data_IF_449316416842
#
_entry.id   IF_449316416842
#
_cell.length_a   1.000
_cell.length_b   1.000
_cell.length_c   1.000
_cell.angle_alpha   90.00
_cell.angle_beta   90.00
_cell.angle_gamma   90.00
#
_symmetry.space_group_name_H-M   'P 1'
#
loop_
_entity.id
_entity.type
_entity.pdbx_description
1 polymer ?
#
# COMPACT_ATOMS: atom_id res chain seq x y z
N UNK A 1 -48.05 -4.48 80.06
CA UNK A 1 -46.71 -4.66 79.10
C UNK A 1 -46.84 -5.30 78.02
N UNK A 2 -46.66 -4.52 76.96
CA UNK A 2 -46.69 -4.69 75.53
C UNK A 2 -45.13 -5.15 74.58
N UNK A 3 -44.72 -6.37 74.12
CA UNK A 3 -43.80 -6.09 73.13
C UNK A 3 -44.11 -5.84 72.18
N UNK A 4 -43.62 -4.76 71.27
CA UNK A 4 -43.33 -4.48 69.71
C UNK A 4 -42.27 -5.36 69.31
N UNK A 5 -43.13 -5.66 68.19
CA UNK A 5 -42.13 -6.89 67.08
C UNK A 5 -41.67 -6.03 66.26
N UNK A 6 -40.95 -6.01 65.94
CA UNK A 6 -40.16 -4.77 64.92
C UNK A 6 -39.58 -5.98 63.41
N UNK A 7 -40.32 -5.98 62.63
CA UNK A 7 -40.29 -6.84 61.37
C UNK A 7 -39.19 -5.72 60.45
N UNK A 8 -37.92 -6.55 59.95
CA UNK A 8 -36.89 -5.49 59.25
C UNK A 8 -37.38 -5.97 57.68
N UNK A 9 -37.29 -5.38 57.02
CA UNK A 9 -37.59 -6.00 55.84
C UNK A 9 -36.33 -5.63 55.16
N UNK A 10 -35.52 -7.16 54.48
CA UNK A 10 -34.66 -6.59 53.56
C UNK A 10 -35.04 -6.50 52.47
N UNK A 11 -34.42 -5.46 51.75
CA UNK A 11 -34.90 -5.40 50.25
C UNK A 11 -34.07 -5.77 49.46
N UNK A 12 -34.07 -6.72 48.70
CA UNK A 12 -33.08 -7.07 47.76
C UNK A 12 -32.77 -6.44 46.76
N UNK A 13 -31.58 -5.36 46.21
CA UNK A 13 -31.22 -4.59 45.38
C UNK A 13 -30.84 -5.61 44.13
N UNK A 14 -31.56 -5.97 43.30
CA UNK A 14 -31.27 -6.89 42.03
C UNK A 14 -30.20 -5.96 41.11
N UNK A 15 -29.01 -5.63 41.12
CA UNK A 15 -28.34 -4.89 40.05
C UNK A 15 -28.01 -5.92 38.71
N UNK A 16 -29.03 -5.35 38.08
CA UNK A 16 -28.90 -5.61 36.81
C UNK A 16 -27.85 -4.92 35.99
N UNK A 17 -26.72 -5.65 35.85
CA UNK A 17 -25.63 -5.44 34.48
C UNK A 17 -26.15 -5.24 33.62
N UNK A 18 -26.14 -4.11 33.04
CA UNK A 18 -26.13 -3.72 31.69
C UNK A 18 -24.69 -4.35 31.44
N UNK A 19 -24.40 -4.84 30.74
CA UNK A 19 -23.52 -5.47 29.82
C UNK A 19 -23.88 -4.78 28.69
N UNK A 20 -22.73 -3.50 28.79
CA UNK A 20 -23.06 -2.96 26.98
C UNK A 20 -22.59 -3.71 25.89
N UNK A 21 -23.36 -4.48 25.39
CA UNK A 21 -22.93 -5.03 23.88
C UNK A 21 -22.17 -3.79 23.19
N UNK A 22 -21.10 -4.11 23.22
CA UNK A 22 -20.43 -3.08 22.18
C UNK A 22 -20.70 -3.88 20.59
N UNK A 23 -21.55 -3.40 19.95
CA UNK A 23 -22.34 -3.63 19.10
C UNK A 23 -21.03 -4.00 18.11
N UNK A 24 -20.81 -5.15 17.38
CA UNK A 24 -19.79 -5.20 16.42
C UNK A 24 -19.67 -4.44 15.44
N UNK A 25 -18.98 -3.59 15.15
CA UNK A 25 -19.11 -2.78 13.99
C UNK A 25 -18.72 -3.20 12.82
N UNK A 26 -19.69 -3.28 11.75
CA UNK A 26 -20.11 -4.04 10.79
C UNK A 26 -18.81 -3.96 9.66
N UNK A 27 -18.68 -4.76 9.53
CA UNK A 27 -16.95 -5.06 8.71
C UNK A 27 -17.49 -4.69 7.36
N UNK A 28 -16.03 -4.20 6.69
CA UNK A 28 -16.60 -3.16 5.24
C UNK A 28 -17.10 -4.46 4.10
N UNK A 29 -16.83 -5.44 4.12
CA UNK A 29 -16.92 -6.72 3.56
C UNK A 29 -18.97 -7.07 3.48
N UNK A 30 -19.38 -6.54 4.89
CA UNK A 30 -20.82 -6.83 4.94
C UNK A 30 -21.80 -5.42 4.18
N UNK A 31 -20.72 -4.49 4.59
CA UNK A 31 -21.36 -2.86 4.48
C UNK A 31 -21.56 -3.01 2.74
N UNK A 32 -20.20 -3.45 2.01
CA UNK A 32 -20.32 -2.97 0.69
C UNK A 32 -21.39 -4.37 -0.23
N UNK A 33 -21.30 -5.55 0.70
CA UNK A 33 -22.43 -6.45 0.59
C UNK A 33 -23.84 -5.63 0.36
N UNK A 34 -24.18 -5.55 1.49
CA UNK A 34 -25.57 -4.46 1.54
C UNK A 34 -26.01 -3.33 0.69
N UNK A 35 -25.22 -2.71 0.47
CA UNK A 35 -24.81 -1.74 -0.69
C UNK A 35 -25.08 -2.53 -2.28
N UNK A 36 -24.28 -3.26 -2.12
CA UNK A 36 -24.22 -3.97 -3.61
C UNK A 36 -23.40 -3.33 -4.40
N UNK A 37 -22.48 -2.51 -3.86
CA UNK A 37 -21.25 -1.68 -4.28
C UNK A 37 -19.74 -1.73 -3.40
N UNK A 38 -18.78 -2.62 -3.74
CA UNK A 38 -17.59 -2.31 -3.59
C UNK A 38 -16.73 -0.89 -3.72
N UNK A 39 -16.41 -0.23 -2.85
CA UNK A 39 -15.71 0.79 -3.19
C UNK A 39 -14.50 0.97 -2.94
N UNK A 40 -13.45 0.76 -4.00
CA UNK A 40 -11.68 0.73 -4.26
C UNK A 40 -11.08 2.16 -4.02
N UNK A 41 -10.65 2.73 -3.44
CA UNK A 41 -9.25 3.49 -3.22
C UNK A 41 -7.92 3.30 -3.99
N UNK A 42 -7.44 4.56 -4.81
CA UNK A 42 -6.18 4.32 -5.66
C UNK A 42 -6.35 5.47 -5.72
N UNK A 43 -4.55 5.39 -6.27
CA UNK A 43 -3.93 6.38 -6.59
C UNK A 43 -3.75 6.70 -8.00
N UNK A 44 -4.66 7.14 -9.10
CA UNK A 44 -4.57 6.96 -10.02
C UNK A 44 -3.74 7.09 -11.76
N UNK A 45 -2.74 7.03 -10.65
CA UNK A 45 -1.38 7.88 -10.98
C UNK A 45 -0.30 6.68 -11.56
N UNK A 46 -0.05 5.72 -10.82
CA UNK A 46 0.91 4.69 -10.78
C UNK A 46 0.95 3.40 -11.51
N UNK A 47 1.49 3.68 -12.85
CA UNK A 47 1.56 2.53 -14.05
C UNK A 47 2.83 1.13 -13.66
N UNK A 48 2.20 0.42 -13.87
CA UNK A 48 1.48 -0.02 -14.75
C UNK A 48 -0.06 -0.87 -13.56
N UNK A 49 0.21 -0.37 -12.14
CA UNK A 49 -1.12 -0.96 -11.03
C UNK A 49 -2.03 -0.34 -11.39
N UNK A 50 -2.46 1.43 -11.25
CA UNK A 50 -3.33 2.07 -11.27
C UNK A 50 -3.00 3.20 -12.39
N UNK A 51 -4.28 3.27 -13.63
CA UNK A 51 -3.71 4.47 -14.28
C UNK A 51 -4.90 4.97 -15.22
N UNK A 52 -5.18 6.40 -15.41
CA UNK A 52 -5.96 6.73 -16.23
C UNK A 52 -5.26 5.99 -17.92
N UNK A 53 -6.47 5.44 -18.22
CA UNK A 53 -6.62 5.24 -19.85
C UNK A 53 -7.72 5.74 -20.79
N UNK A 54 -7.96 6.55 -21.66
CA UNK A 54 -9.51 6.67 -22.07
C UNK A 54 -10.60 7.16 -21.28
N UNK A 55 -10.31 7.88 -20.16
CA UNK A 55 -11.23 8.03 -19.46
C UNK A 55 -11.18 7.19 -18.23
N UNK A 56 -10.72 6.11 -17.72
CA UNK A 56 -11.28 4.74 -17.03
C UNK A 56 -10.04 4.62 -16.33
N UNK A 57 -10.05 4.29 -15.26
CA UNK A 57 -9.25 3.21 -14.32
C UNK A 57 -8.70 1.69 -14.71
N UNK A 58 -7.55 2.02 -15.26
CA UNK A 58 -7.06 0.50 -15.46
C UNK A 58 -6.06 0.02 -14.96
N UNK A 59 -5.52 -0.97 -15.06
CA UNK A 59 -4.15 -1.63 -14.41
C UNK A 59 -4.05 -2.51 -13.59
N UNK A 60 -3.07 -3.67 -13.38
CA UNK A 60 -3.04 -4.55 -12.75
C UNK A 60 -3.55 -4.92 -11.56
N UNK A 61 -4.30 -3.75 -10.65
CA UNK A 61 -4.90 -3.75 -9.40
C UNK A 61 -6.13 -3.68 -9.25
N UNK A 62 -6.65 -2.80 -10.40
CA UNK A 62 -8.52 -2.66 -11.13
C UNK A 62 -8.72 -4.49 -11.63
N UNK A 63 -7.67 -4.95 -12.59
CA UNK A 63 -7.70 -6.93 -13.06
C UNK A 63 -7.57 -7.57 -11.93
N UNK A 64 -6.79 -7.59 -10.94
CA UNK A 64 -7.40 -8.30 -9.66
C UNK A 64 -8.77 -8.10 -9.09
N UNK A 65 -9.13 -6.97 -8.68
CA UNK A 65 -10.21 -6.70 -7.86
C UNK A 65 -11.55 -6.62 -8.89
N UNK A 66 -11.32 -7.05 -10.35
CA UNK A 66 -12.89 -7.43 -11.14
C UNK A 66 -12.49 -8.91 -11.28
N UNK A 67 -11.66 -10.15 -10.47
CA UNK A 67 -11.22 -11.31 -10.64
C UNK A 67 -12.59 -11.85 -9.26
N UNK A 68 -12.41 -10.39 -8.11
CA UNK A 68 -12.99 -10.93 -6.88
C UNK A 68 -14.19 -10.60 -6.51
N UNK A 69 -14.34 -9.51 -6.81
CA UNK A 69 -15.74 -8.20 -6.71
C UNK A 69 -16.79 -9.23 -7.08
N UNK A 70 -16.97 -9.79 -7.79
CA UNK A 70 -18.81 -10.69 -8.77
C UNK A 70 -18.64 -11.78 -7.81
N UNK A 71 -17.43 -12.29 -7.09
CA UNK A 71 -17.87 -13.25 -5.86
C UNK A 71 -18.36 -12.55 -4.97
N UNK A 72 -18.35 -11.34 -4.59
CA UNK A 72 -19.42 -10.70 -3.39
C UNK A 72 -20.76 -10.63 -3.59
N UNK A 73 -20.96 -10.43 -5.44
CA UNK A 73 -22.25 -10.14 -6.27
C UNK A 73 -22.18 -8.67 -5.77
N UNK A 74 -21.00 -7.81 -5.56
CA UNK A 74 -21.29 -6.54 -5.72
C UNK A 74 -20.51 -5.86 -6.62
N UNK A 75 -21.19 -4.23 -7.35
CA UNK A 75 -20.74 -3.73 -8.66
C UNK A 75 -18.91 -2.97 -7.50
N UNK A 76 -18.57 -2.86 -8.42
CA UNK A 76 -17.03 -1.92 -8.15
C UNK A 76 -17.10 -0.66 -8.81
N UNK A 77 -16.73 0.22 -7.79
CA UNK A 77 -16.68 1.33 -7.74
C UNK A 77 -14.71 2.25 -7.69
N UNK A 78 -14.08 2.21 -8.46
CA UNK A 78 -12.85 2.79 -8.52
C UNK A 78 -12.77 4.03 -8.16
N UNK A 79 -12.31 4.66 -6.58
CA UNK A 79 -12.34 6.19 -6.37
C UNK A 79 -11.02 6.41 -6.66
N UNK A 80 -10.37 7.40 -7.33
CA UNK A 80 -9.20 7.91 -7.87
C UNK A 80 -9.23 9.38 -6.44
N UNK A 81 -7.66 9.33 -5.47
CA UNK A 81 -7.08 9.82 -4.38
C UNK A 81 -6.32 10.38 -4.42
N UNK A 82 -5.82 10.96 -3.42
CA UNK A 82 -4.10 11.95 -3.86
C UNK A 82 -3.12 10.56 -2.44
N UNK A 83 -1.91 9.74 -2.60
CA UNK A 83 -1.33 9.07 -2.08
C UNK A 83 -1.50 9.88 -0.32
N UNK A 84 -0.30 10.54 -0.59
CA UNK A 84 -1.03 11.18 1.02
C UNK A 84 -2.30 11.66 1.12
N UNK A 85 -2.81 10.87 2.06
CA UNK A 85 -3.52 10.56 3.15
C UNK A 85 -4.53 10.04 2.66
N UNK A 86 -4.48 8.65 1.88
CA UNK A 86 -4.91 7.40 1.52
C UNK A 86 -5.12 6.99 2.69
N UNK A 87 -4.36 6.31 3.39
CA UNK A 87 -5.09 5.91 4.74
C UNK A 87 -5.91 6.63 5.79
N UNK A 88 -5.73 8.11 5.79
CA UNK A 88 -6.65 8.55 6.46
C UNK A 88 -8.24 8.40 6.18
N UNK A 89 -8.20 9.15 4.59
CA UNK A 89 -9.19 8.45 4.03
C UNK A 89 -10.38 7.32 3.67
N UNK A 90 -9.73 6.61 3.98
CA UNK A 90 -9.84 4.99 4.18
C UNK A 90 -10.62 5.14 5.59
N UNK A 91 -10.18 5.37 6.31
CA UNK A 91 -10.97 5.70 7.92
C UNK A 91 -11.85 6.45 7.91
N UNK A 92 -11.91 7.36 7.19
CA UNK A 92 -13.25 8.33 6.99
C UNK A 92 -14.19 7.52 5.78
N UNK A 93 -14.42 6.61 5.62
CA UNK A 93 -14.69 5.55 4.83
C UNK A 93 -15.16 6.04 3.60
N UNK A 94 -14.56 6.87 2.84
CA UNK A 94 -14.62 7.05 1.53
C UNK A 94 -14.75 5.81 0.43
N UNK A 95 -13.92 5.21 1.26
CA UNK A 95 -13.63 3.53 0.58
C UNK A 95 -13.64 2.53 1.57
N UNK A 96 -14.17 1.34 0.87
CA UNK A 96 -14.02 0.10 1.56
C UNK A 96 -12.51 -0.48 1.78
N UNK A 97 -11.59 -0.29 0.73
CA UNK A 97 -10.59 -0.99 0.81
C UNK A 97 -10.21 -0.26 0.02
N UNK A 98 -8.30 0.15 0.04
CA UNK A 98 -7.00 0.51 -0.41
C UNK A 98 -6.78 -0.54 -1.27
N UNK A 99 -6.61 -0.75 -2.71
CA UNK A 99 -5.80 -1.54 -3.77
C UNK A 99 -4.89 -0.48 -5.08
N UNK A 100 -3.93 -0.18 -4.22
CA UNK A 100 -2.76 0.78 -4.81
C UNK A 100 -1.55 0.47 -4.02
N UNK A 101 -1.21 -0.57 -5.10
CA UNK A 101 0.63 -0.71 -4.71
C UNK A 101 0.87 -0.51 -3.21
N UNK A 102 0.30 -0.43 -2.39
CA UNK A 102 0.91 -0.28 -0.91
C UNK A 102 1.91 -0.59 -0.46
N UNK A 103 2.63 -0.41 -0.20
CA UNK A 103 4.49 -1.49 0.26
C UNK A 103 4.06 -1.15 1.73
N UNK A 104 3.63 -2.92 2.28
CA UNK A 104 3.57 -3.37 3.69
C UNK A 104 4.60 -2.82 4.26
N UNK A 105 4.83 -1.89 5.03
CA UNK A 105 6.06 -1.51 6.25
C UNK A 105 5.75 -1.17 7.69
N UNK A 106 6.02 -1.35 8.44
CA UNK A 106 6.18 -1.51 9.78
C UNK A 106 4.80 -0.70 10.02
N UNK A 107 5.37 0.49 9.58
CA UNK A 107 4.74 2.06 10.17
C UNK A 107 3.11 2.04 9.77
N UNK A 108 3.28 1.54 8.57
CA UNK A 108 1.69 1.06 7.74
C UNK A 108 0.89 -0.43 8.16
N UNK A 109 1.58 -1.39 8.85
CA UNK A 109 1.04 -2.63 9.53
C UNK A 109 0.79 -2.05 10.73
N UNK A 110 0.94 -0.94 11.82
CA UNK A 110 0.40 -0.46 12.80
C UNK A 110 -0.78 0.10 12.95
N UNK A 111 -1.28 0.86 11.52
CA UNK A 111 -2.05 1.73 11.26
C UNK A 111 -3.59 0.72 10.51
N UNK A 112 -3.19 -0.28 9.60
CA UNK A 112 -4.37 -1.06 8.77
C UNK A 112 -3.47 -2.37 8.72
N UNK A 113 -4.67 -3.44 8.33
CA UNK A 113 -4.20 -4.63 7.95
C UNK A 113 -3.88 -4.91 6.37
N UNK A 114 -2.88 -5.27 6.62
CA UNK A 114 -2.98 -6.12 4.87
C UNK A 114 -3.09 -7.26 4.52
N UNK A 115 -3.52 -7.29 3.38
CA UNK A 115 -3.73 -8.73 2.53
C UNK A 115 -2.20 -9.44 2.50
N UNK A 116 -2.28 -10.92 2.34
CA UNK A 116 -1.06 -11.21 2.12
C UNK A 116 -0.39 -10.78 0.38
N UNK A 117 0.55 -10.65 0.69
CA UNK A 117 1.40 -9.89 -0.76
C UNK A 117 1.11 -10.40 -2.13
N UNK A 118 0.86 -9.11 -2.65
CA UNK A 118 0.46 -9.93 -4.53
C UNK A 118 1.16 -9.86 -5.47
N UNK A 119 2.67 -8.54 -5.36
CA UNK A 119 3.50 -7.82 -5.80
C UNK A 119 4.51 -7.94 -5.23
N UNK A 120 5.98 -7.19 -5.66
CA UNK A 120 7.15 -7.26 -5.63
C UNK A 120 7.48 -5.49 -6.09
N UNK A 121 7.58 -5.10 -3.54
CA UNK A 121 7.68 -3.71 -4.21
C UNK A 121 8.96 -3.54 -3.84
N UNK A 122 9.91 -4.45 -3.87
CA UNK A 122 11.59 -4.16 -3.82
C UNK A 122 12.30 -2.46 -4.70
N UNK A 123 12.88 -1.75 -3.83
CA UNK A 123 13.07 -0.43 -4.35
C UNK A 123 14.45 -0.60 -5.77
N UNK A 124 14.60 -0.18 -6.16
CA UNK A 124 15.67 0.38 -6.61
C UNK A 124 15.26 2.04 -7.23
N UNK A 125 16.89 1.98 -7.80
CA UNK A 125 17.20 3.52 -7.88
C UNK A 125 16.95 4.16 -9.29
N UNK A 126 16.27 4.70 -10.26
CA UNK A 126 16.08 5.25 -11.65
C UNK A 126 17.22 6.61 -11.78
N UNK A 127 17.93 6.65 -12.75
CA UNK A 127 18.54 7.19 -13.52
C UNK A 127 18.59 7.40 -15.08
N UNK A 128 18.89 8.76 -15.26
CA UNK A 128 19.03 8.82 -16.82
C UNK A 128 19.82 8.02 -17.50
N UNK A 129 19.61 7.70 -18.59
CA UNK A 129 20.49 6.50 -19.22
C UNK A 129 22.27 6.95 -19.29
N UNK A 130 22.31 8.33 -19.53
CA UNK A 130 23.70 8.62 -19.66
C UNK A 130 24.21 9.21 -18.41
N UNK A 131 23.74 8.71 -17.31
CA UNK A 131 24.05 9.02 -15.70
C UNK A 131 25.64 7.68 -15.43
N UNK A 132 26.87 8.71 -15.52
CA UNK A 132 27.61 7.24 -15.21
C UNK A 132 28.92 7.59 -13.96
N UNK A 133 28.70 8.71 -13.07
CA UNK A 133 28.28 9.12 -11.47
C UNK A 133 28.14 8.39 -10.81
N UNK A 134 26.77 7.74 -10.45
CA UNK A 134 25.82 6.90 -9.75
C UNK A 134 26.10 5.48 -10.12
N UNK A 135 26.82 4.85 -9.45
CA UNK A 135 26.82 3.35 -9.76
C UNK A 135 26.29 2.14 -8.45
N UNK A 136 26.33 3.06 -7.11
CA UNK A 136 25.99 2.44 -5.94
C UNK A 136 25.09 3.20 -5.54
N UNK A 137 24.29 3.01 -4.35
CA UNK A 137 23.54 3.45 -3.48
C UNK A 137 24.50 4.76 -2.92
N UNK A 138 25.62 4.57 -2.50
CA UNK A 138 26.23 5.41 -1.76
C UNK A 138 26.76 6.47 -2.67
N UNK A 139 26.28 6.75 -3.74
CA UNK A 139 26.89 7.82 -4.79
C UNK A 139 25.91 8.71 -4.50
N UNK A 140 24.63 8.76 -4.15
CA UNK A 140 24.09 9.73 -4.07
C UNK A 140 24.11 10.63 -2.95
N UNK A 141 24.80 10.30 -2.22
CA UNK A 141 25.95 10.86 -1.17
C UNK A 141 26.21 12.43 -2.24
N UNK A 142 25.57 13.79 -1.88
CA UNK A 142 25.61 15.01 -2.41
C UNK A 142 25.12 14.88 -3.96
N UNK A 143 23.99 14.07 -3.86
CA UNK A 143 22.51 14.50 -5.06
C UNK A 143 21.47 14.22 -4.68
N UNK A 144 20.56 15.03 -5.82
CA UNK A 144 19.30 15.74 -5.27
C UNK A 144 18.60 14.08 -5.71
N UNK A 145 17.63 13.90 -4.97
CA UNK A 145 17.05 12.51 -4.96
C UNK A 145 15.49 13.23 -5.01
N UNK A 146 14.88 12.27 -6.06
CA UNK A 146 13.38 12.35 -6.43
C UNK A 146 12.63 11.23 -5.67
N UNK A 147 11.44 11.07 -4.82
CA UNK A 147 10.77 10.34 -4.73
C UNK A 147 8.85 11.29 -4.01
N UNK A 148 8.14 10.09 -4.44
CA UNK A 148 6.74 10.49 -4.02
C UNK A 148 6.99 10.70 -2.63
N UNK A 149 5.91 12.14 -1.82
CA UNK A 149 5.51 12.07 -0.67
C UNK A 149 4.63 11.34 -0.18
N UNK A 150 5.35 10.62 1.26
CA UNK A 150 4.47 9.57 2.22
C UNK A 150 4.35 8.41 1.22
N UNK A 151 5.50 8.41 0.56
CA UNK A 151 5.75 6.74 -0.24
C UNK A 151 6.96 6.02 0.64
N UNK A 152 6.72 4.55 0.87
CA UNK A 152 7.70 3.71 1.40
C UNK A 152 8.94 3.81 0.89
N UNK A 153 9.82 4.63 -0.40
CA UNK A 153 10.91 5.29 -0.77
C UNK A 153 11.31 6.39 -0.80
N UNK A 154 10.69 6.95 0.14
CA UNK A 154 10.66 8.42 0.90
C UNK A 154 11.05 7.48 2.85
N UNK A 155 10.37 6.87 3.43
CA UNK A 155 10.98 6.61 4.68
C UNK A 155 12.79 6.22 4.43
N UNK A 156 12.00 5.28 3.08
CA UNK A 156 13.86 4.07 3.14
C UNK A 156 15.35 5.14 2.79
N UNK A 157 14.99 6.36 1.97
CA UNK A 157 16.01 7.14 1.97
C UNK A 157 16.51 7.73 2.77
N UNK A 158 15.34 8.52 3.71
CA UNK A 158 15.59 8.98 4.86
C UNK A 158 16.37 7.99 5.83
N UNK A 159 16.18 7.10 6.46
CA UNK A 159 17.33 5.90 6.88
C UNK A 159 18.25 5.64 5.85
N UNK A 160 18.60 5.87 4.58
CA UNK A 160 19.42 5.34 3.78
C UNK A 160 20.88 6.79 4.48
N UNK A 161 19.78 7.77 4.09
CA UNK A 161 20.58 9.32 4.22
C UNK A 161 21.24 9.36 6.01
N UNK A 162 20.61 8.76 7.26
CA UNK A 162 21.45 8.57 8.12
C UNK A 162 22.80 7.47 8.47
N UNK A 163 23.01 7.07 7.43
CA UNK A 163 23.88 5.63 7.32
C UNK A 163 24.76 6.20 6.89
N UNK A 164 24.49 7.31 5.39
CA UNK A 164 25.53 7.88 4.83
C UNK A 164 26.40 9.02 6.05
N UNK A 165 24.99 9.62 6.54
CA UNK A 165 26.21 10.15 7.41
C UNK A 165 26.78 9.64 8.65
N UNK A 166 26.60 8.74 9.48
CA UNK A 166 27.24 7.74 10.27
C UNK A 166 28.30 7.07 9.15
N UNK A 167 28.26 6.86 8.49
CA UNK A 167 29.59 6.31 7.43
C UNK A 167 30.45 7.80 6.58
N UNK A 168 30.46 8.97 7.39
CA UNK A 168 30.80 10.05 7.33
C UNK A 168 30.75 10.91 6.11
N UNK A 169 29.76 10.36 5.01
CA UNK A 169 29.52 11.28 4.29
C UNK A 169 28.50 12.22 4.11
N UNK A 170 28.33 13.28 3.32
CA UNK A 170 27.32 14.53 3.96
C UNK A 170 26.02 14.13 3.44
N UNK A 171 25.53 13.16 3.07
CA UNK A 171 24.37 12.80 3.19
C UNK A 171 23.27 13.43 1.36
N UNK A 172 22.34 13.50 1.47
CA UNK A 172 21.51 14.01 -0.20
C UNK A 172 22.13 15.66 -0.40
N UNK A 173 22.34 15.97 -1.11
CA UNK A 173 22.21 17.23 -1.26
C UNK A 173 20.63 18.59 -0.93
N UNK A 174 20.08 17.65 -1.68
CA UNK A 174 18.51 17.49 -1.11
C UNK A 174 17.50 15.91 -1.86
N UNK A 175 16.39 15.99 -1.17
CA UNK A 175 15.40 15.48 -1.05
C UNK A 175 14.41 16.42 -1.75
N UNK A 176 13.32 15.97 -3.06
CA UNK A 176 12.60 16.56 -3.67
C UNK A 176 11.16 15.49 -3.57
N UNK A 177 10.69 15.81 -3.21
CA UNK A 177 9.26 15.03 -2.89
C UNK A 177 7.92 15.66 -3.99
N UNK A 178 7.04 14.97 -4.66
CA UNK A 178 6.33 15.17 -5.35
C UNK A 178 4.97 14.51 -5.40
N UNK A 179 3.93 14.95 -5.81
CA UNK A 179 2.62 14.32 -5.66
C UNK A 179 2.62 12.98 -5.93
N UNK A 180 3.04 13.04 -7.93
CA UNK A 180 3.03 11.83 -8.22
C UNK A 180 4.37 10.94 -9.14
N UNK A 181 4.32 10.26 -9.01
CA UNK A 181 6.16 9.55 -9.86
C UNK A 181 6.07 9.93 -11.04
N UNK A 182 5.24 10.11 -11.99
CA UNK A 182 5.28 11.01 -13.24
C UNK A 182 5.67 12.26 -13.14
N UNK A 183 5.52 12.97 -12.63
CA UNK A 183 6.48 14.44 -12.47
C UNK A 183 7.93 14.51 -11.68
N UNK A 184 8.29 13.32 -10.61
CA UNK A 184 9.93 13.19 -10.66
C UNK A 184 10.36 12.40 -11.81
N UNK A 185 9.61 11.26 -12.64
CA UNK A 185 10.52 11.01 -13.48
C UNK A 185 10.99 12.30 -14.65
N UNK A 186 9.95 13.02 -14.91
CA UNK A 186 9.86 14.10 -15.74
C UNK A 186 11.36 14.91 -15.28
N UNK A 187 11.18 15.41 -14.08
CA UNK A 187 12.31 16.58 -13.50
C UNK A 187 13.68 15.49 -13.70
N UNK A 188 13.89 14.14 -13.08
CA UNK A 188 14.87 13.18 -13.84
C UNK A 188 15.57 13.59 -15.10
N UNK A 189 14.66 13.46 -16.37
CA UNK A 189 14.84 13.80 -17.86
C UNK A 189 15.55 14.92 -17.74
N UNK A 190 14.83 16.17 -17.15
CA UNK A 190 15.03 17.80 -16.66
C UNK A 190 16.41 17.96 -15.93
N UNK A 191 17.14 17.09 -15.66
CA UNK A 191 18.16 17.27 -14.36
C UNK A 191 18.10 17.97 -13.72
N UNK A 192 16.91 18.14 -13.03
CA UNK A 192 16.03 18.67 -11.72
C UNK A 192 16.38 17.72 -10.65
N UNK A 193 16.27 16.80 -10.60
CA UNK A 193 17.34 15.57 -9.96
C UNK A 193 17.83 14.85 -10.07
N UNK A 194 19.21 13.77 -9.68
CA UNK A 194 19.74 12.81 -10.31
C UNK A 194 19.59 11.54 -10.06
N UNK A 195 18.70 11.31 -9.56
CA UNK A 195 17.96 10.13 -8.90
C UNK A 195 16.16 10.04 -8.89
N UNK A 196 15.94 8.97 -9.37
CA UNK A 196 14.58 8.79 -8.46
C UNK A 196 14.57 7.26 -7.71
N UNK A 197 13.67 7.32 -6.51
CA UNK A 197 13.68 5.64 -5.87
C UNK A 197 12.38 5.51 -5.90
N UNK A 198 12.03 4.36 -6.50
CA UNK A 198 10.44 3.66 -6.54
C UNK A 198 10.95 2.31 -6.69
N UNK A 199 9.76 1.34 -6.64
CA UNK A 199 9.64 -0.13 -6.90
C UNK A 199 9.99 -0.43 -8.14
N UNK A 200 10.86 -1.59 -8.11
CA UNK A 200 11.12 -2.42 -9.63
C UNK A 200 10.64 -2.73 -10.46
N UNK A 201 9.33 -3.17 -10.03
CA UNK A 201 8.45 -3.65 -11.12
C UNK A 201 7.63 -2.17 -11.70
N UNK A 202 7.79 -1.00 -11.40
CA UNK A 202 7.58 -0.17 -11.97
C UNK A 202 7.83 0.40 -12.82
N UNK A 203 9.58 0.64 -12.22
CA UNK A 203 10.68 1.06 -12.90
C UNK A 203 11.19 0.54 -14.38
N UNK A 204 10.79 -1.09 -14.37
CA UNK A 204 10.77 -1.71 -15.96
C UNK A 204 9.87 -1.75 -16.62
N UNK A 205 8.67 -1.34 -16.25
CA UNK A 205 7.63 -0.54 -17.15
C UNK A 205 7.92 0.70 -17.60
N UNK A 206 8.29 1.78 -16.99
CA UNK A 206 8.87 3.26 -17.32
C UNK A 206 9.68 3.14 -18.36
N UNK A 207 11.04 2.30 -17.94
CA UNK A 207 11.78 1.61 -18.81
C UNK A 207 11.80 1.42 -19.88
N UNK A 208 10.68 0.48 -20.04
CA UNK A 208 10.34 -0.37 -21.58
C UNK A 208 9.68 1.09 -22.54
N UNK A 209 8.62 2.02 -21.82
CA UNK A 209 7.82 2.66 -22.32
C UNK A 209 8.44 4.21 -22.60
N UNK A 210 10.23 4.31 -21.99
CA UNK A 210 10.83 5.13 -22.57
C UNK A 210 11.89 4.73 -22.82
N UNK A 211 12.35 3.93 -24.07
CA UNK A 211 13.53 3.45 -24.61
C UNK A 211 14.75 4.25 -24.44
N UNK A 212 15.84 3.58 -24.05
CA UNK A 212 17.76 4.84 -24.26
C UNK A 212 16.97 5.94 -22.50
N UNK A 213 16.37 6.26 -22.09
CA UNK A 213 15.99 7.52 -21.32
C UNK A 213 16.70 7.43 -20.12
N UNK A 214 16.07 5.93 -19.75
CA UNK A 214 16.46 5.41 -18.17
C UNK A 214 17.80 4.34 -18.24
N UNK A 215 18.42 4.44 -16.81
CA UNK A 215 18.88 3.23 -16.48
C UNK A 215 18.58 2.70 -15.21
N UNK A 216 18.57 1.65 -14.43
CA UNK A 216 18.08 1.50 -12.93
C UNK A 216 19.63 0.67 -12.26
N UNK A 217 19.61 1.16 -11.70
CA UNK A 217 20.94 0.16 -10.27
C UNK A 217 20.15 -0.10 -9.37
N UNK A 218 20.85 -1.14 -8.77
CA UNK A 218 20.39 -1.88 -7.09
C UNK A 218 19.81 -0.38 -6.03
N UNK A 219 19.17 -1.20 -5.16
CA UNK A 219 18.07 -0.36 -4.13
C UNK A 219 19.30 0.76 -3.20
N UNK A 220 18.61 0.85 -2.54
CA UNK A 220 18.93 1.91 -1.29
C UNK A 220 18.49 0.78 0.44
N UNK A 221 18.12 -0.05 0.16
CA UNK A 221 17.50 -1.28 1.21
C UNK A 221 17.70 -2.85 0.61
N UNK A 222 18.30 -3.38 1.72
CA UNK A 222 18.43 -4.71 1.25
C UNK A 222 17.37 -5.70 1.77
N UNK A 223 16.11 -5.16 2.29
CA UNK A 223 14.88 -5.98 2.91
C UNK A 223 13.91 -6.02 1.54
N UNK A 224 13.62 -6.82 1.09
CA UNK A 224 12.53 -7.61 0.37
C UNK A 224 11.72 -7.25 0.62
N UNK A 225 10.73 -5.97 0.17
CA UNK A 225 9.48 -4.82 0.05
C UNK A 225 8.37 -5.94 -0.72
N UNK A 226 7.43 -5.81 -0.54
CA UNK A 226 6.00 -6.66 -1.04
C UNK A 226 4.73 -5.35 -1.04
N UNK A 227 3.90 -5.16 -1.74
CA UNK A 227 2.64 -4.55 -1.83
C UNK A 227 1.51 -6.03 -1.38
N UNK A 228 0.43 -5.04 -0.77
CA UNK A 228 -0.55 -5.97 0.40
C UNK A 228 -1.56 -4.83 -0.62
N UNK A 229 -3.13 -5.17 -0.03
CA UNK A 229 -3.97 -4.65 0.01
C UNK A 229 -4.42 -3.87 1.14
N UNK A 230 -4.92 -2.47 1.25
CA UNK A 230 -4.80 -2.27 3.05
C UNK A 230 -6.45 -2.47 3.62
N UNK A 231 -7.08 -2.48 4.76
CA UNK A 231 -8.18 -2.53 5.50
C UNK A 231 -7.68 -1.91 6.77
N UNK A 232 -9.16 -1.44 7.47
CA UNK A 232 -9.51 -1.20 8.64
C UNK A 232 -9.40 -1.85 9.21
N UNK A 233 -8.33 -1.85 10.76
CA UNK A 233 -8.31 -2.89 11.67
C UNK A 233 -9.08 -3.30 12.11
N UNK A 234 -10.27 -3.06 11.67
CA UNK A 234 -11.46 -3.77 12.29
C UNK A 234 -12.01 -4.73 11.10
N UNK A 235 -11.63 -4.37 9.77
CA UNK A 235 -12.10 -5.29 8.37
C UNK A 235 -11.29 -6.64 8.51
N UNK A 236 -11.59 -7.63 9.52
CA UNK A 236 -10.64 -8.75 9.31
C UNK A 236 -11.45 -9.67 8.88
N UNK A 237 -12.77 -9.94 8.06
CA UNK A 237 -13.87 -10.39 7.51
C UNK A 237 -13.37 -10.34 6.08
N UNK A 238 -13.54 -9.24 5.77
CA UNK A 238 -12.90 -8.50 4.58
C UNK A 238 -11.26 -8.89 3.79
N UNK A 239 -10.86 -8.44 4.90
CA UNK A 239 -9.00 -9.28 5.03
C UNK A 239 -9.24 -10.66 4.55
N UNK A 240 -9.67 -11.33 4.96
CA UNK A 240 -9.69 -13.23 5.28
C UNK A 240 -10.68 -13.86 3.93
N UNK A 241 -11.38 -12.72 3.39
CA UNK A 241 -12.00 -13.26 1.86
C UNK A 241 -11.18 -13.04 0.90
N UNK A 242 -10.07 -11.78 0.77
CA UNK A 242 -9.49 -11.46 -0.22
C UNK A 242 -7.93 -11.71 -0.04
N UNK A 243 -7.53 -12.56 1.14
CA UNK A 243 -6.64 -13.41 1.22
C UNK A 243 -6.84 -14.54 0.51
N UNK A 244 -7.83 -15.30 0.63
CA UNK A 244 -8.57 -16.37 0.23
C UNK A 244 -8.36 -16.18 -1.08
N UNK A 245 -9.51 -15.48 -2.03
CA UNK A 245 -9.20 -15.19 -3.26
C UNK A 245 -7.68 -15.28 -3.85
N UNK A 246 -6.84 -14.31 -3.49
CA UNK A 246 -5.48 -14.10 -3.65
C UNK A 246 -4.73 -15.60 -3.69
N UNK A 247 -5.01 -16.47 -2.61
CA UNK A 247 -4.42 -17.61 -2.48
C UNK A 247 -4.78 -18.43 -3.61
N UNK A 248 -5.76 -18.44 -3.99
CA UNK A 248 -6.92 -19.22 -4.58
C UNK A 248 -5.91 -18.61 -6.60
N UNK A 249 -5.58 -17.32 -6.96
CA UNK A 249 -5.67 -17.15 -8.19
C UNK A 249 -3.57 -17.06 -7.73
N UNK A 250 -3.45 -17.39 -7.29
CA UNK A 250 -1.75 -17.81 -6.98
C UNK A 250 -1.82 -19.34 -7.09
N UNK A 251 -2.52 -20.17 -6.79
CA UNK A 251 -2.69 -21.87 -6.93
C UNK A 251 -2.92 -22.39 -8.37
N UNK A 252 -4.11 -21.43 -9.06
CA UNK A 252 -4.70 -21.65 -10.31
C UNK A 252 -3.50 -20.75 -11.54
N UNK A 253 -3.00 -20.09 -10.71
CA UNK A 253 -1.79 -19.67 -12.34
C UNK A 253 -2.35 -18.15 -13.04
N UNK A 254 -3.37 -17.53 -12.36
CA UNK A 254 -4.44 -16.62 -12.55
C UNK A 254 -3.32 -14.75 -12.59
N UNK A 255 -3.12 -15.14 -11.30
CA UNK A 255 -2.25 -13.74 -10.63
C UNK A 255 -1.18 -14.11 -11.41
N UNK A 256 -0.20 -14.91 -11.59
CA UNK A 256 1.32 -15.04 -12.72
C UNK A 256 0.98 -14.64 -13.90
N UNK A 257 -0.48 -14.82 -14.91
CA UNK A 257 -0.59 -14.22 -16.12
C UNK A 257 -1.23 -12.92 -15.85
N UNK A 258 -1.79 -12.49 -14.82
CA UNK A 258 -2.03 -10.90 -15.00
C UNK A 258 -0.56 -10.36 -14.44
N UNK A 259 0.36 -10.80 -13.86
CA UNK A 259 1.62 -10.48 -13.95
C UNK A 259 2.58 -10.27 -14.96
N UNK A 260 2.21 -11.45 -15.51
CA UNK A 260 3.11 -11.51 -17.58
C UNK A 260 2.24 -10.44 -18.07
N UNK A 261 0.71 -10.13 -17.64
CA UNK A 261 -0.09 -9.03 -18.76
C UNK A 261 0.69 -7.58 -18.72
N UNK A 262 1.01 -7.31 -17.29
CA UNK A 262 1.16 -5.71 -17.01
C UNK A 262 2.58 -5.51 -16.75
N UNK A 263 3.39 -6.90 -16.78
CA UNK A 263 5.16 -6.41 -16.08
C UNK A 263 5.77 -7.02 -17.07
N UNK A 264 5.40 -8.35 -17.89
CA UNK A 264 6.19 -8.86 -18.56
C UNK A 264 7.08 -10.19 -18.20
N UNK A 265 6.72 -10.21 -16.65
CA UNK A 265 7.55 -11.25 -16.32
C UNK A 265 6.33 -11.29 -14.37
N UNK A 266 6.77 -12.92 -14.25
CA UNK A 266 5.72 -12.97 -12.99
C UNK A 266 6.77 -12.86 -11.69
N UNK A 267 6.09 -12.51 -10.84
CA UNK A 267 6.42 -12.10 -9.13
C UNK A 267 6.54 -13.29 -8.06
N UNK A 268 7.39 -14.13 -7.77
CA UNK A 268 7.07 -14.34 -6.29
C UNK A 268 6.71 -13.74 -4.92
N UNK A 269 6.09 -14.18 -4.54
CA UNK A 269 5.26 -13.40 -3.25
C UNK A 269 4.73 -14.47 -1.74
N UNK A 270 5.27 -14.12 -0.94
CA UNK A 270 4.98 -15.13 0.00
C UNK A 270 3.16 -15.57 0.69
N UNK A 271 2.62 -16.35 1.22
CA UNK A 271 1.62 -16.51 1.41
C UNK A 271 0.75 -16.16 2.45
N UNK A 272 1.76 -15.00 3.13
CA UNK A 272 1.47 -14.41 4.03
C UNK A 272 2.24 -13.28 4.40
N UNK A 273 1.99 -11.99 5.09
CA UNK A 273 2.87 -10.96 5.53
C UNK A 273 3.92 -11.18 6.32
N UNK A 274 5.09 -10.46 5.64
CA UNK A 274 6.34 -11.34 6.29
C UNK A 274 6.51 -10.45 7.63
N UNK A 275 7.58 -11.36 8.52
CA UNK A 275 7.56 -10.95 9.93
C UNK A 275 8.85 -9.75 9.97
N UNK A 276 9.54 -9.61 8.90
CA UNK A 276 10.50 -8.40 8.74
C UNK A 276 10.12 -7.57 7.65
N UNK A 277 10.02 -6.04 8.03
CA UNK A 277 9.13 -5.07 7.06
C UNK A 277 10.40 -4.40 7.20
N UNK A 278 10.22 -3.27 5.73
CA UNK A 278 11.45 -2.28 5.76
C UNK A 278 10.67 -0.57 6.56
#
# INVERSE_FOLDING_TARGET
MLRRTVLTAAGSAALLGLAGTRAARADALDEAKKRGTLVVGMEAAYVPYEFFKDGKIIGYDPDIIDLFAPKLGVKVQLVDTAWNGIIPALYAKKFDVIVSAMTITKERAEKVLFSMPYADASNVILLRANEDSIKTADDLSGKVVGVQIGSAAAGIIKTFEAKLKAGGKPGYADVKQYEHYPEAYQDLLNKRVDAVVNSKSTMLVVMKDAPGKFKMIGGVSDITAYFGMAFRKEDTAFQAFVNQQLAGMKADGTLAKLQEKWFGATMSTPNAVPEVLP
#
